data_IF_174661832989
#
_entry.id   IF_174661832989
#
_cell.length_a   1.000
_cell.length_b   1.000
_cell.length_c   1.000
_cell.angle_alpha   90.00
_cell.angle_beta   90.00
_cell.angle_gamma   90.00
#
_symmetry.space_group_name_H-M   'P 1'
#
loop_
_entity.id
_entity.type
_entity.pdbx_description
1 polymer ?
#
# COMPACT_ATOMS: atom_id res chain seq x y z
N UNK A 1 -11.44 11.71 4.29
CA UNK A 1 -10.58 10.58 3.83
C UNK A 1 -9.57 10.31 5.17
N UNK A 2 -8.78 11.39 5.69
CA UNK A 2 -7.72 11.19 6.80
C UNK A 2 -8.73 10.49 8.07
N UNK A 3 -9.67 10.89 8.23
CA UNK A 3 -10.33 10.28 9.87
C UNK A 3 -11.06 8.89 9.67
N UNK A 4 -10.60 8.52 8.38
CA UNK A 4 -11.79 6.68 8.05
C UNK A 4 -10.73 5.66 8.47
N UNK A 5 -9.26 6.20 8.89
CA UNK A 5 -8.32 4.66 8.77
C UNK A 5 -8.08 4.35 10.10
N UNK A 6 -8.11 3.05 9.71
CA UNK A 6 -7.89 2.23 11.21
C UNK A 6 -7.04 3.53 12.45
N UNK A 7 -7.71 3.29 13.78
CA UNK A 7 -7.26 3.53 14.47
C UNK A 7 -5.97 3.65 14.81
N UNK A 8 -5.03 2.19 14.38
CA UNK A 8 -3.42 2.13 14.73
C UNK A 8 -2.76 2.96 13.65
N UNK A 9 -3.11 3.73 12.86
CA UNK A 9 -2.82 4.57 11.83
C UNK A 9 -2.78 5.91 12.46
N UNK A 10 -1.77 6.14 12.68
CA UNK A 10 -1.14 7.58 13.08
C UNK A 10 -1.35 9.08 12.92
N UNK A 11 -1.65 10.19 13.23
CA UNK A 11 -2.04 11.63 12.25
C UNK A 11 -1.11 11.64 11.63
N UNK A 12 -0.02 11.75 11.55
CA UNK A 12 1.58 11.90 10.84
C UNK A 12 1.63 11.03 9.55
N UNK A 13 1.27 9.39 9.96
CA UNK A 13 0.89 8.91 8.60
C UNK A 13 -0.02 8.84 7.86
N UNK A 14 -1.39 9.53 8.42
CA UNK A 14 -2.49 9.83 7.41
C UNK A 14 -2.26 11.62 6.69
N UNK A 15 -1.31 12.26 7.19
CA UNK A 15 -1.10 13.35 6.36
C UNK A 15 -0.12 12.80 5.47
N UNK A 16 1.11 12.02 5.48
CA UNK A 16 1.87 11.33 4.89
C UNK A 16 1.01 10.81 3.16
N UNK A 17 0.14 9.85 3.33
CA UNK A 17 -1.09 9.04 3.04
C UNK A 17 -1.74 10.75 1.53
N UNK A 18 -2.10 11.49 2.83
CA UNK A 18 -3.02 12.39 2.18
C UNK A 18 -2.17 13.06 1.16
N UNK A 19 -0.70 13.56 1.01
CA UNK A 19 0.42 13.71 0.33
C UNK A 19 0.32 12.84 -0.71
N UNK A 20 0.55 11.57 -0.45
CA UNK A 20 0.69 10.37 -1.44
C UNK A 20 -0.52 10.55 -2.49
N UNK A 21 -1.65 10.81 -2.43
CA UNK A 21 -2.96 10.75 -3.13
C UNK A 21 -2.90 12.19 -4.01
N UNK A 22 -2.28 13.14 -3.28
CA UNK A 22 -2.42 14.00 -4.31
C UNK A 22 -1.14 14.77 -5.23
N UNK A 23 -0.38 13.35 -4.81
CA UNK A 23 0.43 13.89 -5.86
C UNK A 23 0.68 12.40 -7.13
N UNK A 24 -0.54 12.12 -7.34
CA UNK A 24 -0.86 10.62 -8.02
C UNK A 24 0.03 9.40 -7.86
N UNK A 25 0.02 9.06 -6.26
CA UNK A 25 1.02 7.96 -5.52
C UNK A 25 2.90 8.41 -6.07
N UNK A 26 2.82 9.46 -6.61
CA UNK A 26 4.46 9.73 -6.61
C UNK A 26 5.23 10.54 -5.41
N UNK A 27 5.43 10.07 -4.44
CA UNK A 27 6.08 10.59 -3.21
C UNK A 27 7.33 9.86 -2.54
N UNK A 28 8.39 10.58 -1.66
CA UNK A 28 9.28 9.83 -1.38
C UNK A 28 8.75 10.24 0.42
N UNK A 29 8.61 9.36 1.11
CA UNK A 29 8.38 9.12 2.86
C UNK A 29 9.81 9.60 3.36
N UNK A 30 10.28 10.49 3.50
CA UNK A 30 11.48 10.93 4.07
C UNK A 30 11.38 11.06 5.95
N UNK A 31 10.39 10.55 5.98
CA UNK A 31 10.06 10.77 7.83
C UNK A 31 11.38 9.45 8.62
N UNK A 32 11.96 9.67 9.83
CA UNK A 32 12.80 9.09 11.00
C UNK A 32 13.05 7.58 10.20
N UNK A 33 13.45 6.28 10.58
CA UNK A 33 13.35 5.27 10.86
C UNK A 33 12.50 4.85 11.91
N UNK A 34 11.52 3.63 11.50
CA UNK A 34 10.70 2.96 12.57
C UNK A 34 9.12 3.67 12.85
N UNK A 35 9.16 5.29 12.32
CA UNK A 35 7.85 5.76 12.20
C UNK A 35 6.94 5.24 11.04
N UNK A 36 6.71 3.83 10.15
CA UNK A 36 5.83 3.16 9.53
C UNK A 36 5.71 3.60 8.30
N UNK A 37 6.96 4.07 7.61
CA UNK A 37 6.87 4.21 6.23
C UNK A 37 6.36 3.66 5.06
N UNK A 38 6.87 1.81 5.34
CA UNK A 38 5.78 0.84 4.83
C UNK A 38 4.46 0.56 4.91
N UNK A 39 3.87 1.49 6.15
CA UNK A 39 2.35 1.12 6.11
C UNK A 39 1.83 1.79 5.43
N UNK A 40 2.30 3.92 5.66
CA UNK A 40 1.95 4.59 4.45
C UNK A 40 2.59 4.03 2.84
N UNK A 41 3.30 3.38 3.02
CA UNK A 41 3.33 2.57 0.84
C UNK A 41 2.64 2.07 0.61
N UNK A 42 2.04 0.87 1.74
CA UNK A 42 1.11 0.26 1.68
C UNK A 42 -0.36 0.44 1.56
N UNK A 43 -0.71 1.73 2.33
CA UNK A 43 -2.11 2.00 2.73
C UNK A 43 -1.52 3.10 1.05
N UNK A 44 -1.09 3.70 0.58
CA UNK A 44 -0.70 4.24 -1.39
C UNK A 44 -1.26 2.89 -1.92
N UNK A 45 -0.51 1.92 -2.03
CA UNK A 45 -0.82 0.51 -2.75
C UNK A 45 -2.31 0.24 -2.89
N UNK A 46 -2.94 0.25 -1.63
CA UNK A 46 -4.44 -0.03 -1.84
C UNK A 46 -5.47 0.77 -2.35
N UNK A 47 -4.99 2.05 -2.01
CA UNK A 47 -5.28 2.96 -2.35
C UNK A 47 -5.70 3.02 -4.20
N UNK A 48 -4.69 2.45 -5.24
CA UNK A 48 -4.65 2.50 -6.14
C UNK A 48 -4.71 1.20 -6.64
N UNK A 49 -5.22 0.13 -5.81
CA UNK A 49 -5.60 -1.14 -6.33
C UNK A 49 -6.11 -1.42 -7.47
N UNK A 50 -6.72 -0.77 -8.05
CA UNK A 50 -7.34 -1.16 -9.28
C UNK A 50 -6.31 -1.17 -10.59
N UNK A 51 -5.07 -0.41 -10.23
CA UNK A 51 -3.61 -0.43 -11.37
C UNK A 51 -2.93 -1.91 -10.98
N UNK A 52 -3.12 -2.91 -9.94
CA UNK A 52 -2.20 -3.76 -9.65
C UNK A 52 -1.87 -4.35 -11.08
N UNK A 53 -1.22 -5.48 -10.97
CA UNK A 53 -0.04 -5.85 -10.17
C UNK A 53 0.91 -4.72 -9.82
N UNK A 54 1.73 -4.65 -8.39
CA UNK A 54 2.33 -3.66 -7.85
C UNK A 54 3.45 -4.86 -7.23
N UNK A 55 4.80 -4.01 -7.86
CA UNK A 55 6.29 -4.05 -7.35
C UNK A 55 6.62 -3.72 -6.31
N UNK A 56 6.83 -4.00 -5.36
CA UNK A 56 8.03 -3.89 -3.77
C UNK A 56 9.56 -4.03 -4.36
N UNK A 57 10.35 -3.33 -4.18
CA UNK A 57 12.17 -3.35 -4.19
C UNK A 57 12.38 -3.24 -2.72
N UNK A 58 13.09 -3.88 -2.26
CA UNK A 58 13.88 -3.79 -1.26
C UNK A 58 14.87 -4.57 -0.84
N UNK A 59 15.84 -4.42 -0.15
CA UNK A 59 16.98 -5.47 0.72
C UNK A 59 16.63 -6.67 0.79
N UNK A 60 17.14 -7.36 0.36
CA UNK A 60 17.10 -8.83 0.44
C UNK A 60 16.84 -9.05 2.68
N UNK A 61 17.32 -8.60 3.36
CA UNK A 61 16.90 -8.62 4.41
C UNK A 61 15.78 -7.72 5.14
N UNK A 62 14.85 -7.21 3.83
CA UNK A 62 13.55 -6.57 4.34
C UNK A 62 12.53 -7.53 3.69
N UNK A 63 13.01 -8.40 2.52
CA UNK A 63 11.69 -8.96 2.22
C UNK A 63 10.86 -9.78 2.86
N UNK A 64 11.19 -10.12 4.48
CA UNK A 64 9.98 -11.12 4.98
C UNK A 64 9.52 -9.87 6.05
N UNK A 65 9.92 -9.36 6.22
CA UNK A 65 9.31 -7.67 6.88
C UNK A 65 8.19 -7.33 6.01
N UNK A 66 9.07 -7.06 4.29
CA UNK A 66 7.59 -6.39 3.89
C UNK A 66 6.45 -7.67 3.38
N UNK A 67 6.65 -8.78 3.11
CA UNK A 67 5.29 -9.75 3.08
C UNK A 67 4.76 -9.61 4.36
N UNK A 68 5.62 -9.46 5.73
CA UNK A 68 4.58 -10.06 6.95
C UNK A 68 3.64 -8.38 7.07
N UNK A 69 4.52 -7.42 6.58
CA UNK A 69 3.20 -5.78 6.29
C UNK A 69 2.39 -6.22 5.77
N UNK A 70 2.84 -6.96 4.23
CA UNK A 70 1.27 -6.70 3.55
C UNK A 70 0.20 -7.95 3.72
N UNK A 71 0.80 -8.87 4.41
CA UNK A 71 -0.32 -9.79 5.42
C UNK A 71 -0.61 -9.31 5.88
N UNK A 72 0.00 -8.30 7.25
CA UNK A 72 -0.92 -7.80 8.03
C UNK A 72 -2.25 -6.74 7.83
N UNK A 73 -1.69 -5.88 7.10
CA UNK A 73 -2.18 -4.83 6.29
C UNK A 73 -3.68 -4.90 5.10
N UNK A 74 -2.91 -5.96 3.85
CA UNK A 74 -3.54 -6.66 3.25
C UNK A 74 -3.89 -7.54 3.12
N UNK A 75 -3.75 -8.64 3.97
CA UNK A 75 -3.74 -10.43 3.64
C UNK A 75 -5.13 -10.68 4.72
N UNK A 76 -6.13 -11.14 3.96
CA UNK A 76 -7.70 -11.70 4.22
C UNK A 76 -7.47 -12.66 5.66
N UNK A 77 -8.21 -12.53 6.66
CA UNK A 77 -9.04 -13.15 7.49
C UNK A 77 -9.97 -13.27 7.76
N UNK A 78 -9.72 -12.07 9.34
CA UNK A 78 -11.12 -11.29 9.03
C UNK A 78 -10.56 -9.30 8.83
N UNK A 79 -9.36 -9.35 8.28
CA UNK A 79 -8.65 -8.05 8.46
C UNK A 79 -9.03 -7.22 6.42
N UNK A 80 -10.22 -7.59 5.96
CA UNK A 80 -10.76 -7.23 4.73
C UNK A 80 -10.54 -5.86 4.43
N UNK A 81 -9.23 -5.98 2.91
CA UNK A 81 -9.00 -4.71 2.43
C UNK A 81 -10.10 -3.55 3.04
N UNK A 82 -9.39 -2.81 3.89
CA UNK A 82 -10.20 -2.14 5.19
C UNK A 82 -9.56 -0.17 4.60
N UNK A 83 -8.33 -0.34 3.58
CA UNK A 83 -8.50 0.97 3.89
C UNK A 83 -9.00 1.06 2.60
N UNK A 84 -9.46 0.74 1.52
CA UNK A 84 -9.87 0.83 -0.16
C UNK A 84 -11.61 0.81 0.08
N UNK A 85 -12.00 -0.31 1.32
CA UNK A 85 -13.28 -0.16 1.71
C UNK A 85 -13.81 1.24 2.70
N UNK A 86 -13.08 2.26 3.18
CA UNK A 86 -13.32 2.96 4.11
C UNK A 86 -13.14 4.20 3.24
N UNK A 87 -12.39 4.20 1.82
CA UNK A 87 -11.85 5.10 1.29
C UNK A 87 -13.10 5.00 0.28
N UNK A 88 -13.40 3.67 -0.21
CA UNK A 88 -14.46 4.13 -1.42
C UNK A 88 -15.62 3.90 -1.10
N UNK A 89 -16.45 3.81 0.46
CA UNK A 89 -17.64 4.04 0.80
C UNK A 89 -18.16 5.18 0.12
N UNK A 90 -16.57 6.91 0.19
CA UNK A 90 -17.07 7.87 -0.06
C UNK A 90 -17.30 8.31 -1.42
N UNK A 91 -16.34 7.61 -2.25
CA UNK A 91 -16.28 7.54 -3.66
C UNK A 91 -17.64 6.94 -4.62
N UNK A 92 -18.30 6.48 -3.69
CA UNK A 92 -19.41 5.33 -4.13
C UNK A 92 -20.53 6.40 -4.40
N UNK A 93 -20.60 7.64 -4.40
CA UNK A 93 -21.84 8.49 -4.95
C UNK A 93 -21.98 8.54 -6.45
N UNK A 94 -20.92 8.40 -7.34
CA UNK A 94 -20.52 8.77 -8.45
C UNK A 94 -19.97 7.41 -9.66
N UNK A 95 -20.09 6.33 -8.94
CA UNK A 95 -20.19 5.50 -10.50
C UNK A 95 -20.05 3.96 -9.51
N UNK A 96 -20.70 3.02 -10.40
CA UNK A 96 -21.56 1.76 -10.36
C UNK A 96 -20.48 0.95 -11.57
N UNK A 97 -20.29 -0.21 -10.22
CA UNK A 97 -20.00 -1.36 -10.61
C UNK A 97 -19.05 -2.45 -10.37
N UNK A 98 -19.34 -3.59 -9.85
CA UNK A 98 -18.79 -4.69 -9.79
C UNK A 98 -17.41 -5.29 -9.29
N UNK A 99 -17.00 -6.00 -9.02
CA UNK A 99 -15.73 -7.05 -9.18
C UNK A 99 -15.11 -7.37 -7.72
N UNK A 100 -15.82 -8.46 -7.04
CA UNK A 100 -14.47 -9.51 -6.27
C UNK A 100 -14.25 -9.80 -7.17
N UNK A 101 -12.81 -9.84 -7.36
CA UNK A 101 -11.35 -10.13 -7.88
C UNK A 101 -10.35 -10.45 -6.85
N UNK A 102 -9.94 -12.03 -6.52
CA UNK A 102 -8.94 -12.16 -6.45
C UNK A 102 -7.88 -11.56 -6.92
N UNK A 103 -7.63 -10.53 -6.11
CA UNK A 103 -5.98 -9.83 -6.87
C UNK A 103 -4.96 -9.99 -6.28
N UNK A 104 -4.09 -10.65 -7.32
CA UNK A 104 -2.21 -11.38 -7.01
C UNK A 104 -1.70 -10.18 -5.76
N UNK A 105 -1.43 -11.31 -4.87
CA UNK A 105 -0.97 -10.04 -4.19
C UNK A 105 0.67 -8.87 -5.19
N UNK A 106 1.23 -8.18 -4.24
CA UNK A 106 2.44 -7.78 -4.73
C UNK A 106 3.54 -8.25 -5.33
N UNK A 107 4.06 -8.30 -6.10
CA UNK A 107 5.30 -8.69 -6.08
C UNK A 107 6.30 -8.50 -5.42
N UNK A 108 7.22 -9.00 -4.68
CA UNK A 108 8.68 -8.46 -3.54
C UNK A 108 9.25 -8.94 -4.14
N UNK A 109 10.26 -8.11 -4.78
CA UNK A 109 11.96 -8.24 -5.47
C UNK A 109 13.12 -7.94 -4.81
N UNK A 110 14.45 -8.63 -4.48
CA UNK A 110 14.93 -8.18 -4.13
C UNK A 110 15.71 -7.02 -4.86
N UNK A 111 16.51 -6.26 -4.33
CA UNK A 111 17.57 -5.30 -5.07
C UNK A 111 18.59 -5.74 -6.18
N UNK A 112 19.05 -7.10 -5.42
CA UNK A 112 20.48 -7.78 -6.22
C UNK A 112 19.65 -7.94 -7.92
N UNK A 113 18.19 -8.90 -7.04
CA UNK A 113 17.70 -9.23 -8.65
C UNK A 113 17.61 -8.04 -9.85
N UNK A 114 16.85 -6.98 -9.58
CA UNK A 114 16.96 -6.08 -10.51
C UNK A 114 18.40 -5.44 -11.23
N UNK A 115 19.36 -5.71 -10.73
CA UNK A 115 20.35 -5.16 -10.57
C UNK A 115 20.60 -6.16 -12.23
N UNK A 116 20.78 -7.66 -11.61
CA UNK A 116 21.00 -8.77 -13.02
C UNK A 116 19.98 -8.69 -13.86
N UNK A 117 18.74 -8.55 -13.54
CA UNK A 117 17.78 -7.93 -14.94
C UNK A 117 17.61 -7.23 -15.74
N UNK A 118 18.83 -5.77 -14.86
CA UNK A 118 18.76 -4.64 -15.51
C UNK A 118 20.01 -4.57 -16.61
N UNK A 119 20.93 -5.63 -16.58
CA UNK A 119 21.94 -5.96 -17.34
C UNK A 119 22.00 -7.36 -19.03
N UNK A 120 20.34 -7.30 -18.65
CA UNK A 120 20.60 -8.14 -19.65
C UNK A 120 19.53 -7.50 -20.58
#
# INVERSE_FOLDING_TARGET
LAEKLPPAVLPYQREGFAIALQRGGRVLFGDEMGLGKSLQALMTIDYYAEDLPCLIVCPSSLRFGWRDQVQKWLGDADGTGTIKRLVAKDLRENHRSNMMQQKEPPLILNEDILAEDAKA
#
